data_IF_418290982042
#
_entry.id   IF_418290982042
#
_cell.length_a   1.000
_cell.length_b   1.000
_cell.length_c   1.000
_cell.angle_alpha   90.00
_cell.angle_beta   90.00
_cell.angle_gamma   90.00
#
_symmetry.space_group_name_H-M   'P 1'
#
loop_
_entity.id
_entity.type
_entity.pdbx_description
1 polymer ?
#
# COMPACT_ATOMS: atom_id res chain seq x y z
N UNK A 1 8.18 -2.76 18.04
CA UNK A 1 7.67 -3.64 17.80
C UNK A 1 7.88 -5.59 18.01
N UNK A 2 7.10 -6.27 18.58
CA UNK A 2 7.31 -7.35 18.64
C UNK A 2 6.13 -8.28 17.55
N UNK A 3 6.52 -8.59 16.63
CA UNK A 3 5.51 -9.64 15.53
C UNK A 3 6.12 -10.75 16.40
N UNK A 4 5.35 -12.21 17.18
CA UNK A 4 5.29 -12.78 17.48
C UNK A 4 4.87 -13.99 16.40
N UNK A 5 5.79 -14.22 15.90
CA UNK A 5 5.46 -15.12 14.74
C UNK A 5 5.20 -16.94 15.87
N UNK A 6 4.13 -17.15 15.26
CA UNK A 6 3.46 -18.40 16.48
C UNK A 6 3.85 -19.41 14.90
N UNK A 7 4.47 -20.67 15.47
CA UNK A 7 4.77 -21.78 14.53
C UNK A 7 3.87 -22.62 15.62
N UNK A 8 2.94 -22.61 14.81
CA UNK A 8 1.60 -24.16 15.50
C UNK A 8 2.44 -25.22 14.47
N UNK A 9 2.69 -26.26 15.13
CA UNK A 9 3.03 -27.68 14.61
C UNK A 9 1.68 -28.27 15.32
N UNK A 10 0.94 -27.93 14.36
CA UNK A 10 -0.40 -28.49 14.66
C UNK A 10 -0.68 -29.71 13.74
N UNK A 11 -0.60 -31.31 13.98
CA UNK A 11 -0.77 -32.24 13.46
C UNK A 11 -2.06 -32.28 12.96
N UNK A 12 -2.12 -32.35 11.13
CA UNK A 12 -3.25 -32.71 10.65
C UNK A 12 -3.80 -33.99 11.10
N UNK A 13 -5.35 -33.81 11.63
CA UNK A 13 -6.02 -35.00 11.87
C UNK A 13 -6.24 -35.92 10.73
N UNK A 14 -5.30 -36.18 9.53
CA UNK A 14 -5.99 -36.39 8.63
C UNK A 14 -4.89 -36.88 7.39
N UNK A 15 -4.51 -38.06 7.95
CA UNK A 15 -2.97 -38.26 7.30
C UNK A 15 -2.80 -38.26 5.78
N UNK A 16 -2.56 -37.53 5.71
CA UNK A 16 -1.72 -37.13 4.57
C UNK A 16 -0.41 -36.97 4.74
N UNK A 17 0.85 -36.93 4.11
CA UNK A 17 2.39 -37.57 4.04
C UNK A 17 2.66 -35.92 4.35
N UNK A 18 3.46 -35.93 5.43
CA UNK A 18 4.00 -34.72 6.29
C UNK A 18 4.92 -34.01 5.12
N UNK A 19 4.23 -33.75 3.83
CA UNK A 19 5.27 -32.44 3.14
C UNK A 19 5.31 -31.14 4.15
N UNK A 20 6.69 -30.81 4.65
CA UNK A 20 6.67 -29.52 5.15
C UNK A 20 6.07 -28.21 5.25
N UNK A 21 4.63 -28.02 5.46
CA UNK A 21 3.97 -26.52 5.37
C UNK A 21 4.18 -26.10 6.55
N UNK A 22 4.62 -24.97 6.53
CA UNK A 22 4.14 -24.46 7.87
C UNK A 22 3.63 -23.17 8.09
N UNK A 23 2.42 -22.92 8.66
CA UNK A 23 1.60 -22.19 9.27
C UNK A 23 2.30 -20.74 9.79
N UNK A 24 1.99 -19.87 8.76
CA UNK A 24 2.26 -18.43 9.88
C UNK A 24 1.01 -17.91 10.14
N UNK A 25 0.48 -17.16 11.06
CA UNK A 25 0.13 -16.29 11.87
C UNK A 25 0.42 -15.09 12.01
N UNK A 26 0.60 -13.89 11.68
CA UNK A 26 0.23 -12.45 11.64
C UNK A 26 -0.35 -12.01 12.66
N UNK A 27 0.27 -11.62 14.50
CA UNK A 27 -0.74 -11.25 15.06
C UNK A 27 -0.42 -9.73 15.85
N UNK A 28 -1.06 -8.81 14.80
CA UNK A 28 -0.48 -7.32 15.08
C UNK A 28 -1.61 -7.16 16.80
N UNK A 29 -0.94 -6.88 17.38
CA UNK A 29 -1.53 -6.15 18.88
C UNK A 29 -2.81 -5.13 18.81
N UNK A 30 -4.10 -5.63 18.68
CA UNK A 30 -4.77 -4.24 18.26
C UNK A 30 -6.04 -4.34 19.10
N UNK A 31 -4.94 -3.26 20.44
CA UNK A 31 -5.06 -2.75 21.20
C UNK A 31 -6.05 -1.30 21.06
N UNK A 32 -6.98 -0.80 21.56
CA UNK A 32 -7.75 0.40 21.54
C UNK A 32 -7.05 1.64 21.64
N UNK A 33 -6.09 1.94 22.08
CA UNK A 33 -4.80 2.99 22.25
C UNK A 33 -4.02 2.70 21.11
N UNK A 34 -3.56 1.60 20.74
CA UNK A 34 -2.84 1.85 19.50
C UNK A 34 -3.64 1.89 18.05
N UNK A 35 -4.87 1.71 18.35
CA UNK A 35 -5.40 2.11 17.18
C UNK A 35 -5.57 3.15 17.00
N UNK A 36 -6.01 4.17 18.02
CA UNK A 36 -6.07 5.36 17.94
C UNK A 36 -4.57 6.23 17.88
N UNK A 37 -3.65 5.41 17.76
CA UNK A 37 -2.04 6.25 17.74
C UNK A 37 -1.94 5.94 15.94
N UNK A 38 -2.72 4.88 15.73
CA UNK A 38 -1.50 4.75 14.12
C UNK A 38 -3.49 5.36 12.89
N UNK A 39 -4.46 5.45 13.90
CA UNK A 39 -5.91 6.33 12.90
C UNK A 39 -5.26 8.08 12.89
N UNK A 40 -4.35 8.60 13.86
CA UNK A 40 -4.03 9.68 14.31
C UNK A 40 -3.31 10.00 13.24
N UNK A 41 -2.05 9.24 13.26
CA UNK A 41 -0.47 9.35 12.49
C UNK A 41 -1.20 9.26 10.83
N UNK A 42 -2.01 8.40 10.58
CA UNK A 42 -2.22 7.95 9.15
C UNK A 42 -3.72 9.13 8.35
N UNK A 43 -4.01 9.71 9.63
CA UNK A 43 -5.03 11.11 9.31
C UNK A 43 -3.95 12.15 9.06
N UNK A 44 -2.92 12.53 9.81
CA UNK A 44 -2.42 13.54 9.57
C UNK A 44 -1.50 13.70 8.71
N UNK A 45 -0.50 12.04 8.28
CA UNK A 45 0.17 12.18 7.14
C UNK A 45 -0.94 12.65 5.74
N UNK A 46 -1.93 11.81 5.58
CA UNK A 46 -2.66 11.75 4.64
C UNK A 46 -3.39 13.44 4.08
N UNK A 47 -2.98 13.98 5.44
CA UNK A 47 -3.52 15.74 5.07
C UNK A 47 -2.70 16.71 5.03
N UNK A 48 -1.33 16.20 5.50
CA UNK A 48 0.19 16.46 4.67
C UNK A 48 0.00 16.09 3.59
N UNK A 49 0.19 14.96 2.75
CA UNK A 49 0.23 14.40 1.45
C UNK A 49 -0.54 15.39 0.80
N UNK A 50 -1.93 15.79 0.90
CA UNK A 50 -3.00 16.79 0.64
C UNK A 50 -2.81 17.80 0.56
N UNK A 51 -1.88 18.67 1.11
CA UNK A 51 -1.24 19.77 1.01
C UNK A 51 -0.17 19.99 -0.14
N UNK A 52 1.00 19.29 0.36
CA UNK A 52 2.13 19.13 -0.84
C UNK A 52 1.46 18.30 -1.60
N UNK A 53 0.72 17.92 -2.24
CA UNK A 53 0.38 17.71 -3.62
C UNK A 53 -0.63 19.13 -4.36
N UNK A 54 -1.23 19.90 -3.52
CA UNK A 54 -1.80 21.42 -4.06
C UNK A 54 -0.56 21.81 -3.89
N UNK A 55 0.62 22.16 -3.55
CA UNK A 55 2.12 22.61 -3.47
C UNK A 55 2.40 22.08 -4.81
N UNK A 56 2.55 20.98 -4.97
CA UNK A 56 3.27 20.01 -6.29
C UNK A 56 2.31 20.81 -7.53
N UNK A 57 0.97 20.66 -7.80
CA UNK A 57 0.01 21.45 -8.50
C UNK A 57 0.79 22.90 -9.28
N UNK A 58 0.96 23.41 -8.21
CA UNK A 58 1.56 25.04 -7.74
C UNK A 58 2.91 25.33 -8.39
N UNK A 59 3.64 23.91 -8.76
CA UNK A 59 5.18 23.97 -8.95
C UNK A 59 5.71 24.46 -8.00
N UNK A 60 5.68 24.57 -6.18
CA UNK A 60 6.39 24.63 -5.46
C UNK A 60 7.16 23.59 -4.42
N UNK A 61 6.88 22.21 -5.02
CA UNK A 61 6.87 21.21 -4.20
C UNK A 61 7.79 20.02 -5.23
N UNK A 62 8.60 19.79 -4.91
CA UNK A 62 9.24 18.19 -5.77
C UNK A 62 8.81 17.14 -5.21
N UNK A 63 8.22 15.80 -6.56
CA UNK A 63 7.62 15.05 -6.18
C UNK A 63 8.11 13.79 -5.19
N UNK A 64 9.60 13.78 -5.22
CA UNK A 64 10.25 12.78 -4.21
C UNK A 64 9.97 13.19 -2.58
N UNK A 65 9.37 14.46 -2.52
CA UNK A 65 9.11 15.08 -0.68
C UNK A 65 7.51 14.06 -0.56
N UNK A 66 6.81 14.25 -1.73
CA UNK A 66 5.27 13.59 -1.36
C UNK A 66 5.86 11.87 -1.80
N UNK A 67 6.35 11.37 -2.67
CA UNK A 67 6.57 9.77 -2.59
C UNK A 67 7.38 9.15 -1.46
N UNK A 68 8.17 10.37 -0.81
CA UNK A 68 8.37 9.45 0.66
C UNK A 68 7.31 9.76 1.76
N UNK A 69 6.65 10.86 2.13
CA UNK A 69 5.42 10.52 2.17
C UNK A 69 4.25 9.39 2.24
N UNK A 70 3.87 9.26 0.87
CA UNK A 70 3.07 8.05 0.62
C UNK A 70 3.59 6.90 0.81
N UNK A 71 5.33 6.38 0.83
CA UNK A 71 5.31 4.85 1.64
C UNK A 71 5.06 5.41 2.94
N UNK A 72 5.69 6.51 3.80
CA UNK A 72 5.48 6.47 5.27
C UNK A 72 4.08 6.17 5.65
N UNK A 73 2.91 6.73 4.64
CA UNK A 73 1.71 6.29 4.61
C UNK A 73 1.33 4.65 4.29
N UNK A 74 2.11 4.00 3.31
CA UNK A 74 2.02 2.91 3.28
C UNK A 74 2.81 2.35 4.34
N UNK A 75 3.84 2.15 5.02
CA UNK A 75 4.02 1.54 6.15
C UNK A 75 3.08 1.74 7.15
N UNK A 76 2.70 2.69 7.59
CA UNK A 76 1.79 2.97 8.98
C UNK A 76 0.25 1.74 8.29
N UNK A 77 -0.03 1.87 6.89
CA UNK A 77 -1.19 1.12 6.68
C UNK A 77 -0.95 -0.33 7.13
N UNK A 78 0.34 -0.73 6.36
CA UNK A 78 0.48 -2.14 6.45
C UNK A 78 1.09 -2.63 7.82
N UNK A 79 1.27 -1.51 8.45
CA UNK A 79 1.29 -2.16 9.99
C UNK A 79 -0.01 -2.01 10.78
N UNK A 80 -0.68 -0.92 10.23
CA UNK A 80 -1.63 -0.78 11.49
C UNK A 80 -2.86 -2.15 10.93
N UNK A 81 -3.00 -2.98 10.02
CA UNK A 81 -3.49 -3.91 9.16
C UNK A 81 -5.51 -3.50 9.04
N UNK A 82 -6.11 -2.43 8.98
CA UNK A 82 -7.48 -1.82 9.19
C UNK A 82 -8.09 -2.71 8.90
N UNK A 83 -8.15 -3.45 8.16
CA UNK A 83 -9.04 -4.51 7.23
C UNK A 83 -9.03 -5.52 7.97
N UNK A 84 -10.20 -6.58 8.02
CA UNK A 84 -10.14 -7.86 8.14
C UNK A 84 -9.60 -8.76 7.35
N UNK A 85 -9.89 -8.20 6.12
CA UNK A 85 -9.08 -8.49 4.63
C UNK A 85 -8.91 -7.93 3.86
N UNK A 86 -8.20 -7.95 3.00
CA UNK A 86 -7.37 -7.02 1.43
C UNK A 86 -6.40 -5.76 2.09
N UNK A 87 -6.25 -5.97 3.29
CA UNK A 87 -5.15 -4.39 3.68
C UNK A 87 -3.80 -4.25 2.80
N UNK A 88 -3.96 -5.42 2.41
CA UNK A 88 -1.96 -5.76 1.50
C UNK A 88 -2.82 -4.66 -0.14
N UNK A 89 -4.00 -4.97 -0.32
CA UNK A 89 -3.90 -4.92 -1.86
C UNK A 89 -4.19 -3.70 -1.82
N UNK A 90 -5.48 -3.05 -0.83
CA UNK A 90 -6.39 -1.85 -0.98
C UNK A 90 -4.95 -1.02 -0.44
N UNK A 91 -4.00 -1.25 0.24
CA UNK A 91 -2.58 -0.31 0.50
C UNK A 91 -1.93 -0.06 -0.56
N UNK A 92 -1.41 -1.49 -1.44
CA UNK A 92 -1.07 -1.06 -2.82
C UNK A 92 -1.84 -0.45 -3.52
N UNK A 93 -3.16 -0.27 -3.67
CA UNK A 93 -3.53 0.56 -4.74
C UNK A 93 -3.89 1.44 -4.37
N UNK A 94 -3.88 1.75 -3.18
CA UNK A 94 -3.73 3.49 -2.58
C UNK A 94 -3.09 4.05 -3.02
N UNK A 95 -1.75 3.29 -2.69
CA UNK A 95 -0.15 3.77 -3.44
C UNK A 95 -0.44 3.95 -4.55
N UNK A 96 -0.74 3.27 -5.64
CA UNK A 96 -1.07 3.48 -7.14
C UNK A 96 -1.35 4.40 -7.25
N UNK A 97 -2.67 4.69 -6.70
CA UNK A 97 -3.97 5.93 -6.89
C UNK A 97 -3.17 7.48 -7.01
N UNK A 98 -2.18 7.91 -5.54
CA UNK A 98 -1.81 8.80 -5.27
C UNK A 98 -0.43 9.25 -5.76
N UNK A 99 0.41 8.06 -6.53
CA UNK A 99 1.32 8.31 -7.83
C UNK A 99 0.48 8.94 -9.11
N UNK A 100 -0.62 8.31 -9.60
CA UNK A 100 -1.40 8.41 -10.73
C UNK A 100 -1.73 10.23 -10.35
N UNK A 101 -2.26 10.37 -9.23
CA UNK A 101 -2.81 11.92 -9.03
C UNK A 101 -0.97 12.96 -8.93
N UNK A 102 0.04 12.39 -8.83
CA UNK A 102 1.09 13.01 -9.61
C UNK A 102 1.18 13.45 -10.85
N UNK A 103 0.83 12.41 -11.92
CA UNK A 103 0.86 12.09 -13.08
C UNK A 103 2.19 11.32 -13.19
N UNK A 104 1.73 10.24 -12.45
CA UNK A 104 3.15 8.79 -12.81
C UNK A 104 2.26 7.95 -12.74
N UNK A 105 3.00 6.72 -13.52
CA UNK A 105 2.41 5.18 -13.29
C UNK A 105 3.38 4.31 -12.81
N UNK A 106 2.87 3.62 -11.66
CA UNK A 106 3.87 2.80 -11.61
C UNK A 106 4.13 1.67 -12.73
N UNK A 107 4.95 1.24 -13.45
CA UNK A 107 5.11 0.53 -14.77
C UNK A 107 5.53 -0.82 -14.23
N UNK A 108 6.56 -0.97 -13.13
CA UNK A 108 7.10 -2.44 -12.97
C UNK A 108 6.82 -2.63 -11.91
N UNK A 109 6.60 -4.43 -11.85
CA UNK A 109 6.24 -5.13 -10.71
C UNK A 109 7.47 -4.50 -9.90
N UNK A 110 7.04 -4.95 -8.17
CA UNK A 110 8.14 -5.72 -7.07
C UNK A 110 9.49 -6.24 -7.86
N UNK A 111 10.64 -6.07 -7.39
CA UNK A 111 11.65 -7.14 -7.82
C UNK A 111 11.43 -8.81 -6.94
N UNK A 112 11.99 -9.72 -7.37
CA UNK A 112 11.63 -10.90 -7.42
C UNK A 112 12.02 -11.28 -5.73
N UNK A 113 10.66 -11.74 -4.93
CA UNK A 113 11.17 -12.00 -3.52
C UNK A 113 10.97 -10.54 -2.37
N UNK A 114 10.47 -9.65 -3.44
CA UNK A 114 10.05 -8.92 -2.42
C UNK A 114 8.38 -8.52 -2.74
N UNK A 115 7.77 -8.43 -1.44
CA UNK A 115 6.38 -8.07 -1.23
C UNK A 115 6.46 -6.73 -0.18
N UNK A 116 5.82 -6.00 -0.91
CA UNK A 116 5.96 -4.35 -0.33
C UNK A 116 5.14 -4.35 1.29
N UNK A 117 4.18 -5.26 1.62
CA UNK A 117 3.87 -5.44 2.78
C UNK A 117 3.93 -6.01 3.62
N UNK A 118 5.60 -6.89 3.54
CA UNK A 118 5.78 -7.79 4.37
C UNK A 118 7.48 -6.60 4.66
N UNK A 119 8.01 -6.36 3.61
CA UNK A 119 8.86 -4.81 3.58
C UNK A 119 8.63 -4.19 4.97
N UNK A 120 7.53 -4.09 4.77
CA UNK A 120 6.80 -3.00 5.91
C UNK A 120 6.89 -3.62 7.69
N UNK A 121 6.24 -4.94 7.11
CA UNK A 121 5.60 -5.93 8.95
C UNK A 121 6.84 -6.38 9.40
N UNK A 122 7.86 -6.48 8.57
CA UNK A 122 9.45 -6.53 9.12
C UNK A 122 10.37 -6.34 9.91
N UNK A 123 9.78 -4.74 9.43
CA UNK A 123 10.97 -4.03 10.25
C UNK A 123 9.77 -2.67 11.08
N UNK A 124 10.84 -2.43 12.25
CA UNK A 124 10.05 -1.43 13.19
C UNK A 124 10.57 -0.28 13.00
N UNK A 125 10.76 0.34 11.94
CA UNK A 125 10.95 1.59 11.36
C UNK A 125 10.85 1.58 9.80
N UNK A 126 10.25 3.06 9.81
CA UNK A 126 10.22 3.56 8.25
C UNK A 126 11.17 3.40 7.64
N UNK A 127 12.52 4.19 8.06
CA UNK A 127 13.92 4.05 7.19
C UNK A 127 14.35 2.47 7.12
N UNK A 128 14.17 1.66 7.76
CA UNK A 128 14.17 0.36 7.44
C UNK A 128 13.89 -0.31 6.28
N UNK A 129 11.92 0.48 6.23
CA UNK A 129 11.17 -0.06 4.98
C UNK A 129 11.68 0.84 3.41
N UNK A 130 12.24 1.93 3.94
CA UNK A 130 12.56 3.10 2.61
C UNK A 130 14.00 2.37 1.93
N UNK A 131 14.80 1.43 3.11
CA UNK A 131 16.11 1.76 2.29
C UNK A 131 15.88 -0.01 1.49
N UNK A 132 14.45 -0.56 1.58
CA UNK A 132 14.06 -1.71 0.43
C UNK A 132 13.22 -1.31 -0.64
N UNK A 133 12.53 -0.72 -0.34
CA UNK A 133 11.14 -0.33 -1.57
C UNK A 133 11.57 1.15 -2.08
N UNK A 134 12.53 1.78 -1.21
CA UNK A 134 12.41 3.65 -2.29
C UNK A 134 13.43 3.25 -3.46
N UNK A 135 14.26 2.50 -3.66
CA UNK A 135 14.92 2.06 -4.88
C UNK A 135 14.17 1.35 -6.39
N UNK A 136 13.53 0.74 -5.92
CA UNK A 136 12.85 -0.07 -6.60
C UNK A 136 11.34 1.16 -7.08
N UNK A 137 10.46 1.36 -6.10
CA UNK A 137 9.38 2.58 -5.85
C UNK A 137 9.96 3.81 -6.98
N UNK A 138 10.77 4.53 -6.92
CA UNK A 138 11.10 5.40 -7.56
C UNK A 138 11.38 5.19 -8.83
N UNK A 139 12.37 4.36 -8.81
CA UNK A 139 12.93 3.64 -10.31
C UNK A 139 11.65 2.67 -11.01
N UNK A 140 10.46 2.47 -11.17
CA UNK A 140 9.18 1.75 -11.47
C UNK A 140 7.97 2.83 -12.04
N UNK A 141 8.24 4.31 -11.59
CA UNK A 141 7.89 5.34 -12.08
C UNK A 141 7.99 5.83 -13.14
N UNK A 142 6.60 6.10 -13.94
CA UNK A 142 7.39 6.41 -15.60
C UNK A 142 6.11 7.84 -15.11
N UNK A 143 6.68 9.37 -15.76
CA UNK A 143 5.87 10.12 -15.68
C UNK A 143 4.90 9.93 -17.22
N UNK A 144 3.88 10.37 -17.18
CA UNK A 144 2.38 9.68 -17.90
C UNK A 144 2.50 10.70 -18.79
N UNK A 145 2.51 10.69 -20.22
CA UNK A 145 2.36 11.96 -21.06
C UNK A 145 1.41 12.96 -20.78
N UNK A 146 1.87 13.91 -21.06
CA UNK A 146 0.54 15.21 -20.58
C UNK A 146 0.15 15.64 -21.91
N UNK A 147 -0.40 14.53 -23.16
CA UNK A 147 -1.30 14.34 -24.22
C UNK A 147 -2.61 13.53 -23.81
N UNK A 148 -2.17 12.74 -22.64
CA UNK A 148 -3.59 11.96 -22.47
C UNK A 148 -4.66 13.44 -21.99
N UNK A 149 -5.85 13.39 -22.69
CA UNK A 149 -6.57 13.77 -22.47
C UNK A 149 -7.89 13.36 -21.42
N UNK A 150 -7.54 13.18 -20.17
CA UNK A 150 -8.58 12.73 -19.34
C UNK A 150 -9.76 13.35 -19.65
N UNK A 151 -10.20 14.00 -20.09
CA UNK A 151 -11.50 14.72 -20.66
C UNK A 151 -12.05 14.28 -21.78
N UNK A 152 -11.07 13.58 -22.82
CA UNK A 152 -11.49 12.31 -23.46
C UNK A 152 -12.13 11.02 -23.32
N UNK A 153 -11.92 10.76 -21.47
CA UNK A 153 -12.28 9.79 -21.23
C UNK A 153 -13.88 9.93 -20.87
N UNK A 154 -14.31 8.52 -21.38
CA UNK A 154 -15.99 8.32 -21.26
C UNK A 154 -16.62 8.42 -19.69
N UNK A 155 -17.45 9.33 -19.35
CA UNK A 155 -18.06 9.45 -18.24
C UNK A 155 -17.57 7.56 -17.18
N UNK A 156 -18.04 7.80 -16.40
CA UNK A 156 -17.62 6.32 -15.59
C UNK A 156 -19.33 5.85 -15.22
N UNK A 157 -19.90 6.79 -15.47
CA UNK A 157 -21.49 6.90 -14.74
C UNK A 157 -22.06 6.26 -16.78
N UNK A 158 -21.39 6.51 -17.59
CA UNK A 158 -21.79 6.11 -18.77
C UNK A 158 -21.75 4.99 -18.69
N UNK A 159 -20.33 4.43 -19.02
CA UNK A 159 -19.42 3.22 -18.97
C UNK A 159 -19.92 2.08 -18.21
N UNK A 160 -20.71 1.97 -16.91
CA UNK A 160 -20.84 1.67 -16.08
C UNK A 160 -22.50 1.97 -15.12
N UNK A 161 -23.17 2.09 -16.06
CA UNK A 161 -24.83 2.27 -15.83
C UNK A 161 -25.07 1.94 -14.48
N UNK A 162 -24.83 0.41 -14.32
CA UNK A 162 -25.26 -0.58 -12.99
C UNK A 162 -23.97 -0.74 -12.08
N UNK A 163 -24.42 -1.72 -11.04
CA UNK A 163 -23.37 -2.08 -10.14
C UNK A 163 -22.82 -3.40 -11.06
N UNK A 164 -24.28 -3.87 -11.58
CA UNK A 164 -23.70 -5.47 -12.32
C UNK A 164 -23.20 -5.35 -13.72
N UNK A 165 -23.16 -4.37 -14.10
CA UNK A 165 -22.04 -3.78 -15.52
C UNK A 165 -20.70 -3.68 -14.72
N UNK A 166 -20.03 -3.67 -13.80
CA UNK A 166 -19.30 -3.42 -13.41
C UNK A 166 -18.44 -4.81 -12.69
N UNK A 167 -19.24 -5.87 -12.29
CA UNK A 167 -18.90 -7.03 -11.60
C UNK A 167 -18.89 -7.89 -12.79
N UNK A 168 -18.82 -7.46 -13.74
CA UNK A 168 -19.15 -9.17 -15.21
C UNK A 168 -18.26 -8.73 -16.10
N UNK A 169 -17.21 -7.60 -15.87
CA UNK A 169 -15.58 -7.39 -16.25
C UNK A 169 -15.19 -8.80 -16.30
#
# INVERSE_FOLDING_TARGET
>A
FLLFFFLNNTLSPQGRPSGLGQEFSIRTPGTPSRWQEYSTEISELFDEITEKMKEFHKKKCEKNEILDLILTLSFYWYNFMPLSRGTAACGFTSLVGLCLSLNYCLQKSPPPGIQIDWEAILVSKPEEFFSNVLPWFRGSLNKIPDNHDVFSLPDVSESFPTYHSMLCL
#
